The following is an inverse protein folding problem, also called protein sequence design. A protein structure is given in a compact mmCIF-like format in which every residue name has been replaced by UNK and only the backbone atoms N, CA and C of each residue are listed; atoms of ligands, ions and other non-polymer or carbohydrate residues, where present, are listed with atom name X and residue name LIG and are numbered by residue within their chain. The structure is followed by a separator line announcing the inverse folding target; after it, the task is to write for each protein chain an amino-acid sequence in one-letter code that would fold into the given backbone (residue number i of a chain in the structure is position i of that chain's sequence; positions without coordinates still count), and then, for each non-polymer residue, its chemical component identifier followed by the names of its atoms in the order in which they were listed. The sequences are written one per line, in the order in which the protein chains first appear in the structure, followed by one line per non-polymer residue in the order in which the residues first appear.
data_IF_933881976432
#
_entry.id   IF_933881976432
#
_cell.length_a   1.000
_cell.length_b   1.000
_cell.length_c   1.000
_cell.angle_alpha   90.00
_cell.angle_beta   90.00
_cell.angle_gamma   90.00
#
_symmetry.space_group_name_H-M   'P 1'
#
loop_
_entity.id
_entity.type
_entity.pdbx_description
1 polymer ?
#
# COMPACT_ATOMS: atom_id res chain seq x y z
N UNK A 1 15.91 6.07 16.16
CA UNK A 1 14.85 5.36 15.37
C UNK A 1 15.38 5.52 14.27
N UNK A 2 16.57 4.63 13.33
CA UNK A 2 17.02 4.59 12.64
C UNK A 2 16.09 3.98 11.20
N UNK A 3 16.03 4.68 10.15
CA UNK A 3 15.12 4.55 8.59
C UNK A 3 15.73 3.40 7.80
N UNK A 4 15.25 2.05 7.48
CA UNK A 4 16.28 0.85 7.33
C UNK A 4 16.12 1.64 5.46
N UNK A 5 17.24 2.65 4.95
CA UNK A 5 16.77 2.53 3.26
C UNK A 5 17.14 1.60 2.89
N UNK A 6 16.79 0.89 1.52
CA UNK A 6 17.16 -0.11 0.70
C UNK A 6 17.27 0.61 -0.70
N UNK A 7 18.78 0.80 -1.56
CA UNK A 7 19.11 0.86 -2.66
C UNK A 7 18.72 -0.52 -3.73
N UNK A 8 18.16 0.17 -4.70
CA UNK A 8 18.40 -1.33 -5.59
C UNK A 8 19.80 -2.06 -6.30
N UNK A 9 19.45 -3.09 -6.33
CA UNK A 9 20.48 -4.05 -6.97
C UNK A 9 20.88 -3.81 -8.30
N UNK A 10 20.01 -3.31 -9.39
CA UNK A 10 20.36 -2.47 -10.66
C UNK A 10 21.27 -1.31 -10.85
N UNK A 11 21.28 -0.63 -9.62
CA UNK A 11 22.81 0.57 -9.61
C UNK A 11 23.74 0.58 -9.86
N UNK A 12 24.17 -0.74 -10.89
CA UNK A 12 25.64 -0.86 -10.25
C UNK A 12 26.47 -0.98 -11.88
N UNK A 13 25.50 -0.66 -12.62
CA UNK A 13 26.30 -0.70 -13.90
C UNK A 13 27.16 0.92 -14.41
N UNK A 14 28.05 0.98 -14.02
CA UNK A 14 29.66 1.92 -14.57
C UNK A 14 29.10 3.29 -14.40
N UNK A 15 28.13 3.75 -14.87
CA UNK A 15 27.62 5.12 -15.24
C UNK A 15 26.17 5.24 -14.39
N UNK A 16 25.51 4.65 -13.90
CA UNK A 16 24.12 4.45 -13.20
C UNK A 16 24.45 5.51 -12.04
N UNK A 17 24.41 7.01 -12.24
CA UNK A 17 24.21 7.64 -10.55
C UNK A 17 23.07 7.81 -10.03
N UNK A 18 21.36 7.65 -11.12
CA UNK A 18 20.35 8.18 -10.62
C UNK A 18 19.87 7.03 -10.13
N UNK A 19 20.22 6.74 -8.75
CA UNK A 19 19.44 5.89 -7.97
C UNK A 19 18.55 6.02 -7.01
N UNK A 20 17.70 5.45 -6.93
CA UNK A 20 16.20 5.69 -6.04
C UNK A 20 16.73 4.56 -4.93
N UNK A 21 16.22 5.23 -3.34
CA UNK A 21 16.17 4.47 -2.17
C UNK A 21 14.59 4.56 -1.74
N UNK A 22 14.92 3.34 -1.03
CA UNK A 22 13.35 3.46 -0.63
C UNK A 22 13.27 2.85 1.37
N UNK A 23 12.34 3.16 2.24
CA UNK A 23 12.49 2.92 3.08
C UNK A 23 11.05 2.84 3.95
N UNK A 24 10.70 1.20 4.55
CA UNK A 24 9.27 1.65 5.26
C UNK A 24 9.54 2.18 6.19
N UNK A 25 8.84 3.41 6.45
CA UNK A 25 8.29 4.39 7.76
C UNK A 25 6.90 4.04 8.66
N UNK A 26 6.98 4.74 9.46
CA UNK A 26 5.24 4.31 10.46
C UNK A 26 4.18 4.93 9.70
N UNK A 27 4.64 5.86 8.43
CA UNK A 27 3.48 6.97 7.99
C UNK A 27 3.54 6.30 6.56
N UNK A 28 4.43 4.88 5.99
CA UNK A 28 3.39 4.39 4.87
C UNK A 28 5.54 4.10 4.04
N UNK A 29 5.77 4.06 3.53
CA UNK A 29 6.68 4.16 2.16
C UNK A 29 7.68 5.64 1.91
N UNK A 30 8.87 6.23 2.08
CA UNK A 30 9.79 6.93 2.31
C UNK A 30 10.36 6.39 1.09
N UNK A 31 10.81 7.58 -0.27
CA UNK A 31 11.33 7.19 -1.49
C UNK A 31 12.48 8.62 -1.74
N UNK A 32 13.28 8.29 -1.63
CA UNK A 32 14.77 9.79 -1.61
C UNK A 32 15.38 9.29 -3.07
N UNK A 33 15.70 10.27 -3.46
CA UNK A 33 16.93 10.20 -4.89
C UNK A 33 17.93 9.65 -3.72
N UNK A 34 18.95 9.05 -4.30
CA UNK A 34 20.58 8.66 -3.90
C UNK A 34 21.86 9.67 -4.07
N UNK A 35 21.20 10.83 -5.18
CA UNK A 35 22.31 11.45 -5.09
C UNK A 35 21.99 12.85 -4.13
N UNK A 36 20.78 12.76 -3.85
CA UNK A 36 20.42 13.50 -2.91
C UNK A 36 19.77 13.92 -1.53
N UNK A 37 20.56 12.68 -0.56
CA UNK A 37 20.04 12.24 0.35
C UNK A 37 19.31 13.15 1.45
N UNK A 38 19.77 14.04 0.98
CA UNK A 38 19.44 15.11 2.42
C UNK A 38 18.58 16.10 1.71
N UNK A 39 17.74 16.26 0.55
CA UNK A 39 17.16 16.54 -0.26
C UNK A 39 15.74 16.35 -0.08
N UNK A 40 14.25 16.60 -0.65
CA UNK A 40 13.10 16.16 -0.45
C UNK A 40 12.69 14.61 -0.10
N UNK A 41 12.00 14.21 0.58
CA UNK A 41 11.46 12.90 0.49
C UNK A 41 10.21 12.59 0.31
N UNK A 42 9.57 11.81 -0.51
CA UNK A 42 8.49 11.43 -0.95
C UNK A 42 8.08 10.52 -0.21
N UNK A 43 6.93 10.88 0.58
CA UNK A 43 6.02 9.55 1.26
C UNK A 43 4.87 9.59 0.62
N UNK A 44 4.53 8.04 0.84
CA UNK A 44 3.45 7.46 -0.30
C UNK A 44 2.77 6.48 1.12
N UNK A 45 1.49 6.46 0.95
CA UNK A 45 1.03 5.07 1.68
C UNK A 45 1.51 3.95 1.12
N UNK A 46 1.30 2.66 2.03
CA UNK A 46 2.03 1.47 1.66
C UNK A 46 1.30 0.88 0.41
N UNK A 47 -0.32 1.05 0.90
CA UNK A 47 -1.36 0.97 -0.60
C UNK A 47 -0.62 1.64 -2.32
N UNK A 48 -0.72 2.49 -1.82
CA UNK A 48 -0.42 3.31 -2.55
C UNK A 48 0.84 3.04 -3.65
N UNK A 49 1.70 2.91 -2.64
CA UNK A 49 3.49 2.17 -3.38
C UNK A 49 3.24 0.66 -4.06
N UNK A 50 2.26 0.05 -3.58
CA UNK A 50 1.94 -1.29 -4.08
C UNK A 50 0.99 -1.29 -5.42
N UNK A 51 0.26 -0.22 -5.31
CA UNK A 51 -0.69 0.13 -7.03
C UNK A 51 0.38 0.92 -8.07
N UNK A 52 1.52 1.36 -7.58
CA UNK A 52 2.48 2.57 -8.28
C UNK A 52 3.59 1.15 -8.70
N UNK A 53 3.96 0.19 -8.19
CA UNK A 53 4.81 -0.72 -8.75
C UNK A 53 3.67 -1.81 -9.79
N UNK A 54 3.09 -2.26 -9.53
CA UNK A 54 1.83 -2.72 -10.20
C UNK A 54 1.79 -2.58 -11.89
N UNK A 55 1.46 -1.02 -11.70
CA UNK A 55 1.49 -0.15 -12.78
C UNK A 55 2.66 -0.10 -13.47
N UNK A 56 3.82 -0.15 -12.89
CA UNK A 56 5.19 0.23 -13.53
C UNK A 56 5.96 -1.23 -14.42
N UNK A 57 5.19 -1.92 -13.49
CA UNK A 57 5.79 -3.30 -13.71
C UNK A 57 5.27 -3.77 -15.02
N UNK A 58 4.55 -2.81 -15.74
CA UNK A 58 3.28 -3.56 -16.87
C UNK A 58 2.38 -4.25 -15.88
N UNK A 59 1.91 -4.84 -14.71
CA UNK A 59 0.88 -5.56 -14.57
C UNK A 59 -0.52 -4.80 -14.83
N UNK A 60 -0.75 -4.59 -15.84
CA UNK A 60 -2.43 -3.80 -16.28
C UNK A 60 -3.73 -4.85 -15.39
N UNK A 61 -3.49 -4.07 -14.32
CA UNK A 61 -4.85 -5.09 -13.39
C UNK A 61 -6.29 -4.46 -14.69
N UNK A 62 -6.23 -5.35 -15.67
CA UNK A 62 -7.72 -5.23 -16.75
C UNK A 62 -8.60 -6.18 -15.98
N UNK A 63 -9.32 -5.07 -14.76
CA UNK A 63 -10.58 -4.84 -14.46
C UNK A 63 -10.08 -5.32 -12.66
N UNK A 64 -11.10 -4.15 -12.16
CA UNK A 64 -12.18 -4.45 -11.64
C UNK A 64 -12.75 -3.62 -10.42
N UNK A 65 -13.17 -2.48 -11.29
CA UNK A 65 -14.08 -1.92 -10.60
C UNK A 65 -15.27 -2.42 -10.14
N UNK A 66 -15.38 -3.99 -9.43
CA UNK A 66 -16.29 -4.07 -9.03
C UNK A 66 -16.28 -5.48 -7.60
N UNK A 67 -16.49 -4.46 -6.45
CA UNK A 67 -16.36 -4.99 -5.06
C UNK A 67 -16.09 -3.66 -3.89
N UNK A 68 -16.77 -2.57 -4.06
CA UNK A 68 -17.28 -1.94 -2.76
C UNK A 68 -19.20 -1.89 -2.92
N UNK A 69 -19.33 -2.88 -2.67
CA UNK A 69 -20.90 -3.45 -1.99
C UNK A 69 -19.99 -3.33 -0.38
N UNK A 70 -21.00 -2.83 0.19
CA UNK A 70 -20.61 -2.94 1.83
C UNK A 70 -21.08 -4.43 2.30
N UNK A 71 -19.94 -4.65 3.51
CA UNK A 71 -20.09 -5.43 4.09
C UNK A 71 -21.15 -4.97 5.50
N UNK A 72 -22.37 -4.88 5.42
CA UNK A 72 -23.41 -5.02 5.81
C UNK A 72 -23.41 -6.17 6.82
N UNK A 73 -22.41 -6.74 7.48
CA UNK A 73 -22.66 -7.42 8.83
C UNK A 73 -23.45 -7.49 9.91
N UNK A 74 -24.81 -7.33 10.18
CA UNK A 74 -25.44 -7.88 11.54
C UNK A 74 -26.81 -8.70 11.18
N UNK A 75 -26.75 -10.19 11.19
CA UNK A 75 -26.75 -10.53 12.16
C UNK A 75 -28.26 -10.21 13.32
N UNK A 76 -29.13 -11.47 12.77
CA UNK A 76 -30.15 -11.51 13.65
C UNK A 76 -30.83 -11.79 15.04
N UNK A 77 -31.97 -11.31 15.25
CA UNK A 77 -32.37 -11.44 16.74
C UNK A 77 -33.98 -12.14 16.13
N UNK A 78 -33.34 -13.45 16.14
CA UNK A 78 -34.99 -14.29 16.10
C UNK A 78 -35.47 -14.34 17.59
N UNK A 79 -36.84 -13.71 17.72
CA UNK A 79 -38.02 -13.37 19.30
C UNK A 79 -38.59 -13.95 18.55
N UNK A 80 -39.50 -16.11 18.97
CA UNK A 80 -40.29 -16.70 19.08
C UNK A 80 -41.15 -16.22 20.07
N UNK A 81 -42.70 -16.97 19.80
CA UNK A 81 -43.74 -17.19 19.99
C UNK A 81 -44.56 -16.76 21.45
N UNK A 82 -45.68 -15.82 21.55
CA UNK A 82 -45.84 -15.51 22.53
C UNK A 82 -47.54 -16.32 22.20
N UNK A 83 -47.80 -17.03 23.26
CA UNK A 83 -48.99 -17.91 23.16
C UNK A 83 -49.28 -18.93 24.81
N UNK A 84 -49.63 -17.97 25.23
CA UNK A 84 -50.48 -18.75 26.72
C UNK A 84 -51.32 -17.56 27.25
N UNK A 85 -52.86 -17.27 27.04
CA UNK A 85 -53.48 -18.52 28.27
C UNK A 85 -54.84 -18.02 28.65
N UNK A 86 -56.08 -18.27 28.62
CA UNK A 86 -57.01 -17.80 28.98
C UNK A 86 -57.07 -16.31 29.51
#
# INVERSE_FOLDING_TARGET
MEINWRKSSRSGAINDEACVEVAGVTSGVAIRDSKDPDGGRLTVDGDQFGRLLQRIKGEHSTGSERGRRGRSRSGGASRSAGSVGE
#
